data_IF_758092034388
#
_entry.id   IF_758092034388
#
_cell.length_a   1.000
_cell.length_b   1.000
_cell.length_c   1.000
_cell.angle_alpha   90.00
_cell.angle_beta   90.00
_cell.angle_gamma   90.00
#
_symmetry.space_group_name_H-M   'P 1'
#
loop_
_entity.id
_entity.type
_entity.pdbx_description
1 polymer ?
#
# COMPACT_ATOMS: atom_id res chain seq x y z
N UNK A 1 14.27 16.45 13.25
CA UNK A 1 12.48 15.88 14.47
C UNK A 1 12.63 14.51 14.92
N UNK A 2 12.41 14.46 16.47
CA UNK A 2 12.72 13.54 16.97
C UNK A 2 12.21 11.86 16.63
N UNK A 3 12.90 11.11 16.76
CA UNK A 3 12.24 9.50 16.50
C UNK A 3 11.25 9.47 17.54
N UNK A 4 10.16 8.21 17.08
CA UNK A 4 9.06 8.04 17.84
C UNK A 4 7.98 8.72 17.84
N UNK A 5 7.72 9.51 16.59
CA UNK A 5 6.70 10.21 16.28
C UNK A 5 5.52 9.49 15.60
N UNK A 6 5.69 8.27 14.86
CA UNK A 6 5.27 7.72 14.87
C UNK A 6 3.23 6.93 14.91
N UNK A 7 2.40 7.44 14.48
CA UNK A 7 1.14 7.21 14.97
C UNK A 7 0.75 6.22 14.94
N UNK A 8 0.78 5.23 16.12
CA UNK A 8 0.15 4.10 16.58
C UNK A 8 -1.69 4.08 15.78
N UNK A 9 -2.34 5.17 15.79
CA UNK A 9 -3.82 5.42 15.59
C UNK A 9 -3.96 5.50 14.32
N UNK A 10 -2.99 6.08 13.26
CA UNK A 10 -2.36 6.22 11.99
C UNK A 10 -2.16 5.18 11.06
N UNK A 11 -1.38 4.22 11.73
CA UNK A 11 -0.68 3.39 11.48
C UNK A 11 -2.28 1.81 11.76
N UNK A 12 -2.76 2.05 12.93
CA UNK A 12 -3.99 0.98 12.43
C UNK A 12 -4.92 1.29 11.72
N UNK A 13 -5.08 2.58 11.38
CA UNK A 13 -6.32 3.13 10.49
C UNK A 13 -5.93 2.38 8.94
N UNK A 14 -4.58 2.98 8.53
CA UNK A 14 -4.55 2.82 7.55
C UNK A 14 -4.31 1.18 7.48
N UNK A 15 -3.58 0.45 8.24
CA UNK A 15 -3.95 -1.27 7.91
C UNK A 15 -4.97 -1.58 8.19
N UNK A 16 -6.22 -1.27 8.62
CA UNK A 16 -7.29 -1.57 8.54
C UNK A 16 -8.33 -1.69 7.08
N UNK A 17 -8.10 -0.08 6.94
CA UNK A 17 -8.28 0.38 5.29
C UNK A 17 -7.80 -0.63 4.15
N UNK A 18 -6.33 -0.80 4.24
CA UNK A 18 -5.41 -1.73 3.71
C UNK A 18 -6.63 -3.42 3.69
N UNK A 19 -6.79 -3.84 4.74
CA UNK A 19 -7.10 -5.15 5.00
C UNK A 19 -8.54 -4.95 4.33
N UNK A 20 -9.22 -4.02 4.81
CA UNK A 20 -10.44 -3.82 4.32
C UNK A 20 -10.97 -4.40 2.24
N UNK A 21 -9.89 -3.21 1.67
CA UNK A 21 -9.77 -3.30 0.10
C UNK A 21 -9.37 -4.83 -0.36
N UNK A 22 -8.18 -5.14 0.77
CA UNK A 22 -7.94 -6.43 -0.41
C UNK A 22 -9.05 -7.71 0.11
N UNK A 23 -10.05 -7.39 1.22
CA UNK A 23 -10.58 -8.33 1.65
C UNK A 23 -12.01 -8.09 0.13
N UNK A 24 -12.65 -6.83 0.06
CA UNK A 24 -13.27 -6.51 -1.62
C UNK A 24 -12.68 -7.32 -2.57
N UNK A 25 -11.09 -7.40 -2.90
CA UNK A 25 -10.65 -8.11 -3.96
C UNK A 25 -11.03 -9.30 -4.05
N UNK A 26 -10.77 -10.45 -2.68
CA UNK A 26 -10.79 -11.54 -2.52
C UNK A 26 -12.60 -11.70 -2.71
N UNK A 27 -13.74 -10.88 -2.76
CA UNK A 27 -14.89 -11.33 -3.07
C UNK A 27 -15.10 -11.25 -4.43
N UNK A 28 -13.90 -10.91 -5.30
CA UNK A 28 -14.88 -10.88 -6.79
C UNK A 28 -14.32 -11.90 -7.88
N UNK A 29 -14.65 -12.33 -8.67
CA UNK A 29 -14.91 -13.39 -9.75
C UNK A 29 -13.85 -13.59 -9.90
N UNK A 30 -12.20 -13.52 -9.25
CA UNK A 30 -10.80 -13.60 -10.52
C UNK A 30 -10.75 -15.41 -10.63
N UNK A 31 -11.95 -16.21 -10.72
CA UNK A 31 -11.67 -17.74 -10.88
C UNK A 31 -10.90 -17.52 -12.85
N UNK A 32 -11.57 -17.02 -13.37
CA UNK A 32 -11.26 -16.68 -14.47
C UNK A 32 -10.98 -15.35 -15.25
N UNK A 33 -10.22 -14.82 -16.19
CA UNK A 33 -10.29 -13.76 -16.76
C UNK A 33 -11.90 -13.45 -17.27
N UNK A 34 -12.53 -14.41 -17.71
CA UNK A 34 -14.00 -14.09 -18.70
C UNK A 34 -14.60 -14.09 -17.43
N UNK A 35 -14.60 -14.34 -16.35
CA UNK A 35 -15.69 -14.52 -14.89
C UNK A 35 -15.41 -12.78 -14.33
N UNK A 36 -14.46 -12.43 -14.76
CA UNK A 36 -14.17 -11.20 -13.80
C UNK A 36 -14.63 -10.08 -15.17
N UNK A 37 -14.49 -10.30 -16.53
CA UNK A 37 -15.03 -9.15 -17.10
C UNK A 37 -16.17 -9.35 -17.63
N UNK A 38 -17.00 -10.57 -17.54
CA UNK A 38 -18.47 -10.74 -17.61
C UNK A 38 -19.07 -9.43 -17.73
N UNK A 39 -18.57 -8.90 -16.17
CA UNK A 39 -19.43 -8.15 -15.20
C UNK A 39 -18.82 -6.41 -15.09
N UNK A 40 -19.20 -5.59 -15.96
CA UNK A 40 -18.11 -4.35 -15.59
C UNK A 40 -18.30 -3.79 -14.53
N UNK A 41 -19.06 -3.96 -13.44
CA UNK A 41 -19.35 -3.39 -12.43
C UNK A 41 -17.93 -4.39 -11.71
N UNK A 42 -17.66 -5.30 -11.81
CA UNK A 42 -16.77 -5.94 -10.96
C UNK A 42 -15.34 -6.01 -11.24
N UNK A 43 -15.56 -5.04 -12.35
CA UNK A 43 -13.94 -4.90 -13.26
C UNK A 43 -13.89 -3.42 -12.29
N UNK A 44 -14.49 -2.91 -12.19
CA UNK A 44 -14.68 -1.09 -11.99
C UNK A 44 -14.91 -1.22 -10.41
N UNK A 45 -15.15 -2.33 -9.50
CA UNK A 45 -14.77 -2.64 -8.10
C UNK A 45 -13.40 -3.00 -7.94
N UNK A 46 -13.08 -3.81 -8.71
CA UNK A 46 -11.76 -4.41 -8.85
C UNK A 46 -10.72 -3.06 -8.65
N UNK A 47 -11.07 -2.46 -9.95
CA UNK A 47 -10.43 -0.98 -10.23
C UNK A 47 -10.42 -0.11 -8.78
N UNK A 48 -11.19 -0.47 -7.95
CA UNK A 48 -11.45 1.02 -6.92
C UNK A 48 -10.60 0.56 -5.74
N UNK A 49 -10.83 -1.00 -5.51
CA UNK A 49 -10.83 -1.54 -4.04
C UNK A 49 -9.03 -2.17 -4.50
N UNK A 50 -8.07 -2.13 -5.43
CA UNK A 50 -6.91 -2.00 -5.86
C UNK A 50 -5.85 -0.66 -5.35
N UNK A 51 -6.72 0.55 -6.38
CA UNK A 51 -6.42 1.95 -6.14
C UNK A 51 -6.40 1.98 -4.88
N UNK A 52 -7.36 1.94 -3.90
CA UNK A 52 -7.39 2.52 -2.64
C UNK A 52 -6.61 1.67 -1.56
N UNK A 53 -6.03 0.47 -1.91
CA UNK A 53 -5.52 -0.22 -1.03
C UNK A 53 -3.84 -0.22 -1.28
N UNK A 54 -3.62 0.39 -2.17
CA UNK A 54 -2.26 1.29 -3.01
C UNK A 54 -2.38 2.12 -2.22
N UNK A 55 -3.29 3.49 -2.22
CA UNK A 55 -3.03 4.70 -1.60
C UNK A 55 -2.96 4.52 0.21
N UNK A 56 -3.72 3.66 0.34
CA UNK A 56 -3.62 3.75 2.07
C UNK A 56 -1.90 2.98 2.03
N UNK A 57 -1.54 2.33 1.70
CA UNK A 57 -0.49 1.68 1.71
C UNK A 57 0.89 2.79 1.64
N UNK A 58 0.82 3.19 0.36
CA UNK A 58 1.54 4.30 0.31
C UNK A 58 1.92 5.39 0.97
N UNK A 59 0.11 5.66 1.64
CA UNK A 59 -0.01 6.53 2.30
C UNK A 59 0.96 6.34 3.95
N UNK A 60 0.45 5.68 4.22
CA UNK A 60 0.91 4.42 5.48
C UNK A 60 2.60 4.45 5.50
N UNK A 61 3.23 4.34 4.51
CA UNK A 61 4.53 4.37 4.21
C UNK A 61 5.51 6.00 4.30
N UNK A 62 4.66 6.73 3.79
CA UNK A 62 5.10 8.20 3.90
C UNK A 62 4.72 8.99 5.25
N UNK A 63 3.97 8.45 6.03
CA UNK A 63 4.04 8.45 7.26
C UNK A 63 4.98 7.96 8.39
N UNK A 64 5.42 6.68 7.94
CA UNK A 64 6.25 6.61 8.52
C UNK A 64 7.60 6.99 8.21
N UNK A 65 8.17 7.42 7.29
CA UNK A 65 9.18 8.08 6.62
C UNK A 65 9.18 9.67 7.46
N UNK A 66 7.93 9.99 6.95
CA UNK A 66 8.37 11.60 8.22
C UNK A 66 8.46 11.61 9.16
N UNK A 67 7.48 10.39 9.88
CA UNK A 67 7.73 10.37 11.32
C UNK A 67 8.99 9.58 12.05
N UNK A 68 8.99 8.62 11.25
CA UNK A 68 10.14 7.84 11.91
C UNK A 68 11.90 8.21 11.27
N UNK A 69 11.67 8.69 10.30
CA UNK A 69 13.19 9.16 9.81
C UNK A 69 13.01 10.70 9.32
N UNK A 70 12.64 11.58 9.37
CA UNK A 70 12.37 12.93 8.87
C UNK A 70 12.25 13.02 7.54
N UNK A 71 11.84 11.78 6.53
CA UNK A 71 12.20 12.27 5.03
C UNK A 71 10.13 12.56 4.56
N UNK A 72 10.50 13.15 3.31
CA UNK A 72 9.35 13.88 3.12
C UNK A 72 9.00 14.10 1.50
N UNK A 73 9.18 12.68 0.65
CA UNK A 73 8.99 12.20 -0.35
C UNK A 73 7.49 13.24 -0.79
N UNK A 74 7.71 13.66 -2.02
CA UNK A 74 6.46 14.29 -2.52
C UNK A 74 5.73 13.26 -3.26
N UNK A 75 6.80 12.34 -4.19
CA UNK A 75 5.91 11.11 -5.18
C UNK A 75 5.96 10.08 -4.30
N UNK A 76 4.61 9.04 -4.91
CA UNK A 76 4.93 7.96 -4.55
C UNK A 76 5.82 6.58 -4.78
N UNK A 77 6.20 6.50 -5.81
CA UNK A 77 7.83 6.54 -6.62
C UNK A 77 8.65 6.18 -5.71
N UNK A 78 8.93 7.91 -5.25
CA UNK A 78 10.07 7.87 -3.93
C UNK A 78 9.74 7.39 -2.64
N UNK A 79 8.33 7.06 -2.27
CA UNK A 79 7.87 6.94 -1.04
C UNK A 79 8.28 5.02 -1.14
N UNK A 80 7.94 4.29 -1.78
CA UNK A 80 8.38 3.47 -2.22
C UNK A 80 10.12 2.88 -2.29
N UNK A 81 10.79 3.34 -2.94
CA UNK A 81 12.17 3.24 -3.32
C UNK A 81 12.82 3.77 -1.50
N UNK A 82 12.33 5.17 -0.91
CA UNK A 82 12.92 5.65 -0.12
C UNK A 82 12.72 4.47 1.41
N UNK A 83 11.38 3.90 1.09
CA UNK A 83 10.93 2.54 2.39
C UNK A 83 12.13 1.67 2.26
N UNK A 84 12.45 1.22 1.05
CA UNK A 84 13.61 0.39 1.19
C UNK A 84 15.03 1.01 1.76
N UNK A 85 15.31 1.81 1.32
CA UNK A 85 16.67 2.90 1.57
C UNK A 85 17.25 2.63 3.35
N UNK A 86 15.79 2.84 3.97
CA UNK A 86 15.38 2.99 5.49
C UNK A 86 16.03 2.10 6.13
N UNK A 87 15.69 0.74 5.20
CA UNK A 87 15.79 -0.58 5.94
C UNK A 87 14.47 -1.16 6.11
N UNK A 88 12.85 -0.49 5.84
CA UNK A 88 11.93 -1.26 6.43
C UNK A 88 11.92 -2.56 5.24
N UNK A 89 11.84 -2.30 4.01
CA UNK A 89 11.84 -3.43 3.35
C UNK A 89 13.52 -3.80 3.03
N UNK A 90 13.34 -4.95 2.90
CA UNK A 90 14.53 -5.76 1.50
C UNK A 90 14.12 -5.20 0.30
N UNK A 91 15.89 -5.07 -0.33
CA UNK A 91 15.52 -5.17 -2.04
C UNK A 91 14.54 -5.57 -2.67
N UNK A 92 14.46 -6.54 -2.62
CA UNK A 92 12.72 -7.75 -3.34
C UNK A 92 11.30 -6.81 -3.13
N UNK A 93 11.12 -6.73 -1.87
CA UNK A 93 10.18 -5.69 -1.73
C UNK A 93 9.85 -4.30 -1.81
N UNK A 94 10.73 -3.84 -1.46
CA UNK A 94 10.70 -2.53 -2.52
C UNK A 94 10.62 -2.12 -3.71
N UNK A 95 11.54 -3.05 -4.70
CA UNK A 95 11.30 -3.39 -6.05
C UNK A 95 9.88 -3.76 -6.17
N UNK A 96 9.40 -4.64 -5.94
CA UNK A 96 7.52 -5.00 -5.87
C UNK A 96 6.71 -3.99 -5.33
N UNK A 97 7.46 -3.38 -3.96
CA UNK A 97 6.21 -1.64 -4.07
C UNK A 97 6.80 -0.67 -4.96
N UNK A 98 7.76 -0.50 -5.42
CA UNK A 98 7.82 0.38 -6.42
C UNK A 98 7.11 -0.12 -7.72
N UNK A 99 7.11 -1.14 -8.38
CA UNK A 99 5.99 -1.64 -9.11
C UNK A 99 4.26 -0.84 -8.71
N UNK A 100 3.82 -1.28 -7.94
CA UNK A 100 3.09 -0.89 -7.50
C UNK A 100 2.04 0.49 -6.90
N UNK A 101 3.52 1.12 -6.84
CA UNK A 101 3.42 2.53 -6.97
C UNK A 101 3.22 3.21 -8.53
N UNK A 102 4.03 2.24 -9.66
CA UNK A 102 3.56 2.99 -10.58
C UNK A 102 2.34 2.61 -11.29
N UNK A 103 1.51 1.38 -10.69
CA UNK A 103 0.42 1.11 -10.75
C UNK A 103 -0.80 1.98 -10.63
N UNK A 104 -0.48 2.35 -9.22
CA UNK A 104 -1.50 3.18 -8.73
C UNK A 104 -1.09 4.96 -9.55
N UNK A 105 -0.22 4.86 -10.06
CA UNK A 105 0.00 5.84 -11.18
C UNK A 105 -0.41 6.32 -12.38
N UNK A 106 -0.92 5.18 -12.89
CA UNK A 106 -1.25 4.86 -13.92
C UNK A 106 -2.88 4.92 -14.20
N UNK A 107 -2.96 4.33 -12.85
CA UNK A 107 -4.51 4.18 -12.57
C UNK A 107 -5.48 5.54 -12.27
N UNK A 108 -4.89 6.12 -12.24
CA UNK A 108 -4.95 8.07 -11.96
C UNK A 108 -4.82 8.64 -13.18
N UNK A 109 -4.16 8.09 -14.36
CA UNK A 109 -3.99 8.97 -15.56
C UNK A 109 -4.75 8.79 -16.39
N UNK A 110 -5.62 9.29 -17.11
CA UNK A 110 -5.98 8.90 -18.49
C UNK A 110 -5.42 8.48 -19.76
N UNK A 111 -4.45 8.41 -20.10
CA UNK A 111 -3.83 8.46 -21.49
C UNK A 111 -2.76 7.51 -20.98
N UNK A 112 -2.50 6.43 -19.73
CA UNK A 112 -1.51 5.62 -19.44
C UNK A 112 -2.81 4.41 -18.80
N UNK A 113 -3.89 3.95 -18.76
CA UNK A 113 -4.97 2.97 -18.45
C UNK A 113 -4.67 2.02 -18.50
N UNK A 114 -4.70 0.92 -16.98
CA UNK A 114 -4.46 -0.41 -17.02
C UNK A 114 -5.51 -0.87 -17.64
N UNK A 115 -5.50 -1.85 -18.70
CA UNK A 115 -6.56 -2.89 -19.19
C UNK A 115 -7.17 -3.60 -18.25
N UNK A 116 -8.57 -4.03 -18.70
CA UNK A 116 -8.99 -4.95 -17.82
C UNK A 116 -8.19 -6.49 -17.89
N UNK A 117 -7.32 -6.78 -18.72
CA UNK A 117 -6.62 -8.12 -18.89
C UNK A 117 -5.53 -7.75 -17.57
N UNK A 118 -5.00 -6.83 -17.97
CA UNK A 118 -3.92 -6.43 -16.88
C UNK A 118 -4.00 -6.09 -15.44
N UNK A 119 -5.37 -5.70 -15.14
CA UNK A 119 -6.16 -5.62 -14.09
C UNK A 119 -6.30 -6.51 -13.80
N UNK A 120 -6.89 -7.94 -14.04
CA UNK A 120 -7.27 -9.20 -13.61
C UNK A 120 -5.83 -10.04 -13.33
N UNK A 121 -4.69 -10.14 -13.87
CA UNK A 121 -3.38 -9.96 -13.71
C UNK A 121 -2.83 -9.72 -12.00
N UNK A 122 -2.73 -8.24 -12.07
CA UNK A 122 -2.47 -7.85 -10.50
C UNK A 122 -3.55 -8.52 -10.23
N UNK A 123 -4.82 -8.05 -10.06
CA UNK A 123 -5.67 -9.01 -8.57
C UNK A 123 -5.88 -10.40 -8.77
N UNK A 124 -5.30 -11.12 -9.63
CA UNK A 124 -5.20 -12.25 -9.47
C UNK A 124 -4.24 -13.02 -8.88
N UNK A 125 -2.56 -12.53 -9.05
CA UNK A 125 -1.41 -13.33 -8.93
C UNK A 125 -0.34 -11.98 -8.09
N UNK A 126 -0.75 -10.57 -8.45
CA UNK A 126 0.11 -9.94 -7.28
C UNK A 126 -0.35 -9.53 -6.26
N UNK A 127 -1.35 -9.98 -5.21
CA UNK A 127 -1.45 -9.27 -3.96
C UNK A 127 -1.20 -9.84 -3.05
N UNK A 128 -0.24 -11.08 -2.97
CA UNK A 128 1.00 -10.92 -2.28
C UNK A 128 1.66 -9.93 -2.12
N UNK A 129 2.04 -9.34 -3.40
CA UNK A 129 3.08 -8.26 -3.31
C UNK A 129 3.10 -7.16 -2.03
N UNK A 130 1.95 -6.86 -2.17
CA UNK A 130 1.11 -6.07 -1.65
C UNK A 130 0.87 -6.93 0.13
N UNK A 131 0.88 -7.42 0.18
CA UNK A 131 0.97 -8.46 1.45
C UNK A 131 2.19 -8.58 2.17
N UNK A 132 3.43 -8.80 1.28
CA UNK A 132 4.28 -8.45 1.76
C UNK A 132 4.89 -7.34 2.08
N UNK A 133 4.77 -6.61 1.48
CA UNK A 133 4.91 -4.77 2.02
C UNK A 133 4.03 -4.91 3.47
N UNK A 134 3.18 -5.11 3.83
CA UNK A 134 2.16 -5.26 5.28
C UNK A 134 3.15 -6.12 5.34
N UNK A 135 3.23 -7.31 5.72
CA UNK A 135 4.03 -8.00 6.92
C UNK A 135 5.76 -7.58 6.91
N UNK A 136 6.37 -6.90 6.38
CA UNK A 136 7.48 -6.27 6.49
C UNK A 136 7.17 -4.93 7.39
N UNK A 137 6.25 -4.10 7.15
CA UNK A 137 5.75 -2.78 7.73
C UNK A 137 5.96 -3.28 9.04
N UNK A 138 4.76 -4.32 9.28
CA UNK A 138 4.09 -4.95 10.43
C UNK A 138 5.20 -5.47 11.54
N UNK A 139 6.07 -5.91 11.17
CA UNK A 139 7.86 -6.84 11.57
C UNK A 139 8.17 -5.87 12.21
N UNK A 140 8.65 -4.77 11.09
CA UNK A 140 9.27 -3.56 11.62
C UNK A 140 8.81 -3.08 12.72
N UNK A 141 7.55 -2.71 12.46
CA UNK A 141 6.98 -1.51 14.15
C UNK A 141 6.86 -2.58 15.12
N UNK A 142 6.80 -4.13 15.32
CA UNK A 142 6.93 -4.81 16.05
C UNK A 142 8.24 -4.54 16.86
N UNK A 143 9.48 -4.33 15.92
CA UNK A 143 11.11 -4.63 16.50
C UNK A 143 11.00 -3.71 16.99
N UNK A 144 10.56 -2.04 16.64
CA UNK A 144 10.72 -1.06 16.73
C UNK A 144 9.82 -0.10 18.06
N UNK A 145 9.50 -0.74 19.06
CA UNK A 145 8.23 0.00 19.48
C UNK A 145 8.97 1.23 20.11
N UNK A 146 10.41 1.93 20.32
CA UNK A 146 10.55 3.14 20.67
C UNK A 146 10.36 3.97 19.71
N UNK A 147 9.65 3.84 18.78
CA UNK A 147 9.66 4.92 17.23
C UNK A 147 8.33 4.95 17.22
N UNK A 148 7.02 4.29 17.98
CA UNK A 148 5.70 4.34 17.96
C UNK A 148 5.34 5.11 19.20
N UNK A 149 4.86 6.53 19.40
CA UNK A 149 4.26 7.14 20.25
C UNK A 149 3.58 6.26 20.74
N UNK A 150 3.75 6.05 22.21
CA UNK A 150 2.92 5.28 23.44
C UNK A 150 1.39 5.88 23.28
N UNK A 151 1.08 6.88 23.59
CA UNK A 151 -0.51 7.45 23.43
C UNK A 151 -0.13 8.45 22.54
N UNK A 152 -1.52 8.78 21.89
CA UNK A 152 -1.82 9.80 21.21
C UNK A 152 -2.46 10.91 22.41
N UNK A 153 -1.26 11.78 22.54
CA UNK A 153 -1.95 12.44 23.96
C UNK A 153 -1.84 13.78 22.50
N UNK A 154 -3.07 14.71 22.78
CA UNK A 154 -2.99 15.84 22.07
C UNK A 154 -2.16 16.84 22.73
N UNK A 155 -1.32 17.51 22.07
CA UNK A 155 0.00 17.99 22.69
C UNK A 155 -0.84 19.13 23.62
N UNK A 156 -0.22 19.21 24.33
CA UNK A 156 -0.52 20.15 25.78
C UNK A 156 -0.07 21.37 25.06
#
# INVERSE_FOLDING_TARGET
MSPGAISAVVVADKLEQIRRMLDGVRSLPLASLHAFTADARMVAAGDSYLRRALEALLDLARHLLAKGFGRAPAEYSEVARQLGEVGILDASTASKFSVMARYRNRMVHFYDEISDVELYGILSRELTDIEGVVVAVTSWLAAHPEQVARTDQPSS
#
